data_IF_617820482362
#
_entry.id   IF_617820482362
#
_cell.length_a   1.000
_cell.length_b   1.000
_cell.length_c   1.000
_cell.angle_alpha   90.00
_cell.angle_beta   90.00
_cell.angle_gamma   90.00
#
_symmetry.space_group_name_H-M   'P 1'
#
loop_
_entity.id
_entity.type
_entity.pdbx_description
1 polymer ?
#
# COMPACT_ATOMS: atom_id res chain seq x y z
N UNK A 1 -29.80 -0.85 8.88
CA UNK A 1 -27.77 -0.81 8.23
C UNK A 1 -28.21 -2.41 8.64
N UNK A 2 -27.87 -3.08 7.67
CA UNK A 2 -27.73 -4.90 7.69
C UNK A 2 -26.19 -4.41 8.07
N UNK A 3 -26.21 -4.76 9.20
CA UNK A 3 -24.51 -5.08 9.86
C UNK A 3 -24.07 -6.27 8.89
N UNK A 4 -22.88 -6.28 8.44
CA UNK A 4 -22.27 -7.31 7.79
C UNK A 4 -22.25 -8.47 8.72
N UNK A 5 -22.94 -9.39 8.86
CA UNK A 5 -22.64 -10.84 9.44
C UNK A 5 -20.98 -11.02 9.47
N UNK A 6 -20.74 -11.08 10.77
CA UNK A 6 -19.12 -11.69 11.00
C UNK A 6 -18.69 -12.85 10.80
N UNK A 7 -18.41 -13.25 9.94
CA UNK A 7 -18.41 -14.62 9.68
C UNK A 7 -17.07 -15.00 10.23
N UNK A 8 -17.25 -15.86 11.39
CA UNK A 8 -16.66 -16.60 12.49
C UNK A 8 -15.79 -17.44 11.72
N UNK A 9 -14.83 -16.82 12.30
CA UNK A 9 -13.42 -17.22 11.61
C UNK A 9 -12.76 -16.89 10.49
N UNK A 10 -13.17 -15.93 9.94
CA UNK A 10 -11.84 -15.13 8.98
C UNK A 10 -11.64 -13.80 9.25
N UNK A 11 -10.01 -14.17 9.17
CA UNK A 11 -8.89 -13.61 10.20
C UNK A 11 -9.19 -11.87 8.72
N UNK A 12 -9.63 -10.97 9.93
CA UNK A 12 -9.53 -9.30 9.27
C UNK A 12 -8.02 -9.11 8.93
N UNK A 13 -8.32 -8.34 7.54
CA UNK A 13 -6.93 -8.04 7.01
C UNK A 13 -7.28 -6.02 6.85
N UNK A 14 -6.31 -5.48 7.47
CA UNK A 14 -5.79 -4.34 7.04
C UNK A 14 -5.55 -3.82 6.18
N UNK A 15 -4.89 -3.12 5.87
CA UNK A 15 -3.67 -2.27 4.72
C UNK A 15 -3.55 -0.53 4.95
N UNK A 16 -2.47 -0.14 4.84
CA UNK A 16 -1.59 1.02 4.31
C UNK A 16 -1.36 1.24 3.15
N UNK A 17 -2.45 2.54 2.27
CA UNK A 17 -1.76 3.19 0.84
C UNK A 17 -1.53 4.26 1.43
N UNK A 18 0.02 4.71 1.15
CA UNK A 18 0.96 4.95 0.80
C UNK A 18 1.03 6.72 0.21
N UNK A 19 0.59 7.66 0.21
CA UNK A 19 -0.02 8.49 -0.08
C UNK A 19 0.89 9.79 -0.35
N UNK A 20 1.89 10.20 0.89
CA UNK A 20 2.57 11.17 1.79
C UNK A 20 3.60 11.69 0.77
N UNK A 21 3.97 11.31 -0.19
CA UNK A 21 5.24 11.61 -0.94
C UNK A 21 5.03 12.72 -1.25
N UNK A 22 6.47 13.97 -1.53
CA UNK A 22 6.01 15.64 -2.36
C UNK A 22 6.26 15.50 -4.21
N UNK A 23 6.40 14.27 -3.98
CA UNK A 23 6.18 14.40 -5.77
C UNK A 23 7.56 15.67 -6.25
N UNK A 24 8.68 15.31 -5.59
CA UNK A 24 9.74 16.60 -5.86
C UNK A 24 10.10 16.00 -7.26
N UNK A 25 10.79 15.22 -7.91
CA UNK A 25 11.16 15.07 -8.87
C UNK A 25 10.16 14.81 -10.13
N UNK A 26 8.76 15.09 -10.08
CA UNK A 26 7.62 15.48 -10.58
C UNK A 26 7.19 16.93 -10.84
N UNK A 27 8.07 17.61 -10.40
CA UNK A 27 7.26 19.48 -10.43
C UNK A 27 6.15 19.85 -8.86
N UNK A 28 6.57 18.85 -8.09
CA UNK A 28 5.73 18.83 -6.78
C UNK A 28 4.10 18.56 -7.32
N UNK A 29 4.10 17.40 -8.06
CA UNK A 29 2.80 16.72 -8.21
C UNK A 29 2.62 15.57 -7.34
N UNK A 30 1.31 15.58 -7.15
CA UNK A 30 0.72 14.49 -6.49
C UNK A 30 0.52 13.17 -7.44
N UNK A 31 1.61 12.63 -7.32
CA UNK A 31 1.76 11.12 -7.77
C UNK A 31 0.22 10.31 -8.11
N UNK A 32 -0.40 10.12 -7.25
CA UNK A 32 -1.33 9.36 -6.46
C UNK A 32 -2.69 10.16 -7.48
N UNK A 33 -2.59 11.31 -7.91
CA UNK A 33 -3.80 11.90 -8.58
C UNK A 33 -3.65 11.63 -10.12
N UNK A 34 -2.66 10.93 -10.55
CA UNK A 34 -2.26 10.86 -11.99
C UNK A 34 -3.31 9.73 -12.35
N UNK A 35 -3.81 9.82 -13.53
CA UNK A 35 -5.04 9.00 -13.86
C UNK A 35 -4.71 8.09 -15.11
N UNK A 36 -5.05 6.56 -14.50
CA UNK A 36 -4.88 5.62 -15.76
C UNK A 36 -6.54 5.17 -15.92
N UNK A 37 -6.59 5.18 -17.42
CA UNK A 37 -8.13 4.80 -17.20
C UNK A 37 -9.12 5.77 -17.01
N UNK A 38 -9.11 6.73 -17.12
CA UNK A 38 -10.07 7.93 -16.44
C UNK A 38 -9.82 8.08 -14.66
N UNK A 39 -9.01 6.53 -14.16
CA UNK A 39 -9.85 6.58 -12.61
C UNK A 39 -8.13 6.90 -11.83
N UNK A 40 -8.53 8.30 -10.37
CA UNK A 40 -7.10 8.61 -10.62
C UNK A 40 -6.32 7.38 -9.78
N UNK A 41 -5.29 6.77 -9.52
CA UNK A 41 -4.49 6.12 -9.01
C UNK A 41 -4.64 5.69 -7.58
N UNK A 42 -4.75 6.68 -6.72
CA UNK A 42 -5.34 6.56 -5.51
C UNK A 42 -6.08 5.62 -5.57
N UNK A 43 -7.35 6.20 -5.82
CA UNK A 43 -8.77 5.78 -6.10
C UNK A 43 -8.98 4.38 -6.25
N UNK A 44 -7.89 3.66 -7.79
CA UNK A 44 -7.58 2.48 -8.26
C UNK A 44 -7.26 1.75 -6.96
N UNK A 45 -6.28 2.28 -6.39
CA UNK A 45 -5.15 1.25 -4.94
C UNK A 45 -6.46 1.05 -4.20
N UNK A 46 -7.69 2.41 -4.15
CA UNK A 46 -8.42 1.72 -2.69
C UNK A 46 -9.62 0.82 -3.42
N UNK A 47 -9.96 0.43 -4.53
CA UNK A 47 -11.00 -0.25 -5.52
C UNK A 47 -10.13 -1.64 -4.75
N UNK A 48 -8.79 -1.85 -5.18
CA UNK A 48 -8.32 -2.98 -5.76
C UNK A 48 -8.41 -3.48 -4.20
N UNK A 49 -7.81 -2.92 -2.76
CA UNK A 49 -7.78 -3.18 -1.78
C UNK A 49 -9.12 -4.06 -1.20
N UNK A 50 -10.52 -2.47 -1.48
CA UNK A 50 -11.63 -3.58 -1.79
C UNK A 50 -12.00 -5.08 -1.88
N UNK A 51 -11.68 -5.05 -3.32
CA UNK A 51 -12.28 -6.22 -4.54
C UNK A 51 -10.97 -7.41 -4.27
N UNK A 52 -10.13 -7.13 -2.78
CA UNK A 52 -8.85 -8.26 -2.96
C UNK A 52 -9.90 -8.99 -1.45
N UNK A 53 -10.34 -8.24 -0.90
CA UNK A 53 -11.19 -8.50 0.33
C UNK A 53 -10.55 -8.04 1.45
N UNK A 54 -9.82 -7.10 1.88
CA UNK A 54 -9.31 -6.02 2.57
C UNK A 54 -10.37 -5.50 3.42
N UNK A 55 -10.25 -5.64 4.67
CA UNK A 55 -11.79 -5.09 5.70
C UNK A 55 -11.78 -3.82 6.11
N UNK A 56 -10.40 -3.16 6.28
CA UNK A 56 -9.80 -1.74 7.12
C UNK A 56 -8.64 -1.15 6.00
N UNK A 57 -8.85 -0.22 5.41
CA UNK A 57 -7.88 0.68 4.93
C UNK A 57 -7.62 2.04 5.42
N UNK A 58 -6.10 2.51 5.73
CA UNK A 58 -5.65 3.95 5.84
C UNK A 58 -4.80 4.69 4.75
N UNK A 59 -5.52 5.21 3.92
CA UNK A 59 -4.63 6.21 3.86
C UNK A 59 -3.53 7.09 4.45
N UNK A 60 -2.32 7.47 3.94
CA UNK A 60 -1.87 8.09 4.62
C UNK A 60 -1.31 9.39 4.37
N UNK A 61 -1.56 10.53 4.21
CA UNK A 61 -1.31 12.02 3.25
C UNK A 61 -0.29 12.50 4.25
N UNK A 62 0.27 13.21 3.20
CA UNK A 62 1.60 14.48 3.81
C UNK A 62 1.47 16.08 2.35
N UNK A 63 2.40 15.75 1.88
CA UNK A 63 2.15 17.31 1.08
C UNK A 63 1.73 17.66 0.40
N UNK A 64 0.75 16.94 0.12
CA UNK A 64 -0.30 17.00 -0.71
C UNK A 64 -1.85 16.58 0.06
N UNK A 65 -1.70 17.03 1.36
CA UNK A 65 -3.09 16.59 1.96
C UNK A 65 -4.11 17.30 1.10
N UNK A 66 -3.62 18.45 1.23
CA UNK A 66 -4.87 19.39 0.88
C UNK A 66 -5.71 19.36 -0.70
N UNK A 67 -5.07 18.68 -1.35
CA UNK A 67 -5.36 17.80 -2.78
C UNK A 67 -5.70 16.56 -2.78
N UNK A 68 -5.36 15.89 -1.77
CA UNK A 68 -6.05 14.63 -1.98
C UNK A 68 -7.27 14.00 -0.90
N UNK A 69 -7.33 14.95 -0.15
CA UNK A 69 -8.62 15.00 0.88
C UNK A 69 -9.58 15.02 0.43
N UNK A 70 -10.22 16.10 -0.72
CA UNK A 70 -11.46 16.37 -1.70
C UNK A 70 -11.39 15.11 -1.78
N UNK A 71 -10.46 14.54 -2.90
CA UNK A 71 -10.82 13.40 -4.29
C UNK A 71 -11.41 12.62 -3.21
N UNK A 72 -10.91 11.96 -1.87
CA UNK A 72 -11.09 10.68 -1.05
C UNK A 72 -12.66 11.37 -0.45
N UNK A 73 -12.81 12.70 -0.11
CA UNK A 73 -14.75 13.02 0.09
C UNK A 73 -15.02 12.83 -1.26
N UNK A 74 -14.95 13.17 -2.07
CA UNK A 74 -16.06 12.90 -2.89
C UNK A 74 -16.01 11.50 -4.05
N UNK A 75 -15.08 10.45 -3.46
CA UNK A 75 -15.31 9.30 -4.20
C UNK A 75 -16.22 8.33 -3.24
N UNK A 76 -17.14 8.99 -2.03
CA UNK A 76 -17.71 8.52 -1.28
C UNK A 76 -17.41 7.28 -0.73
N UNK A 77 -18.27 6.39 0.31
CA UNK A 77 -17.52 5.12 0.84
C UNK A 77 -17.08 4.05 -0.13
N UNK A 78 -15.76 3.30 0.64
CA UNK A 78 -15.20 2.50 -0.20
C UNK A 78 -16.18 1.38 -0.85
N UNK A 79 -15.53 0.65 -1.97
CA UNK A 79 -16.57 -0.63 -2.58
C UNK A 79 -16.86 -1.49 -1.25
N UNK A 80 -17.85 -2.68 -1.55
CA UNK A 80 -17.49 -3.78 -0.76
C UNK A 80 -17.86 -3.47 0.63
N UNK A 81 -18.18 -2.54 1.23
CA UNK A 81 -18.12 -2.54 2.77
C UNK A 81 -17.05 -2.15 3.56
N UNK A 82 -15.62 -1.74 2.93
CA UNK A 82 -14.48 -1.55 3.51
C UNK A 82 -14.50 -0.58 4.14
N UNK A 83 -14.01 -0.92 5.05
CA UNK A 83 -14.39 1.00 6.12
C UNK A 83 -13.09 1.32 5.93
N UNK A 84 -12.97 2.89 5.55
CA UNK A 84 -11.86 3.90 5.16
C UNK A 84 -11.65 4.65 5.60
N UNK A 85 -10.53 5.40 6.38
CA UNK A 85 -10.43 6.60 6.86
C UNK A 85 -9.08 7.36 6.02
N UNK A 86 -8.20 8.33 6.26
CA UNK A 86 -7.60 8.73 6.32
C UNK A 86 -7.21 9.21 7.21
N UNK A 87 -5.46 9.79 7.16
CA UNK A 87 -4.55 10.43 8.42
C UNK A 87 -3.61 11.12 7.89
N UNK A 88 -3.38 12.75 7.90
CA UNK A 88 -2.15 13.31 7.73
C UNK A 88 -0.86 12.86 8.46
N UNK A 89 0.32 12.50 7.67
CA UNK A 89 0.95 12.87 8.58
C UNK A 89 2.38 14.38 8.81
N UNK A 90 2.04 14.26 10.08
CA UNK A 90 2.36 16.21 10.48
C UNK A 90 4.09 16.25 10.01
N UNK A 91 4.62 15.25 10.13
CA UNK A 91 6.16 15.35 9.41
C UNK A 91 6.57 14.22 8.28
N UNK A 92 6.16 15.04 7.14
CA UNK A 92 6.04 13.61 5.80
C UNK A 92 7.96 13.78 5.39
N UNK A 93 8.40 14.71 5.85
CA UNK A 93 9.80 14.63 5.73
C UNK A 93 10.90 13.88 6.30
N UNK A 94 10.26 12.99 7.25
CA UNK A 94 10.62 12.55 8.10
C UNK A 94 11.13 10.60 7.79
N UNK A 95 10.18 10.57 6.22
CA UNK A 95 10.26 10.05 5.43
C UNK A 95 9.41 8.50 5.62
N UNK A 96 9.57 7.66 4.72
CA UNK A 96 8.16 6.77 4.76
C UNK A 96 7.98 5.86 6.06
N UNK A 97 9.04 6.01 6.47
CA UNK A 97 8.54 4.99 8.12
C UNK A 97 7.68 5.83 8.82
N UNK A 98 8.07 7.24 9.10
CA UNK A 98 6.74 7.61 9.95
C UNK A 98 5.80 7.77 8.95
N UNK A 99 5.81 7.74 8.31
CA UNK A 99 4.14 7.64 7.28
C UNK A 99 3.63 6.50 7.54
N UNK A 100 4.31 5.21 7.19
CA UNK A 100 3.54 3.95 8.14
C UNK A 100 3.17 4.03 9.10
N UNK A 101 4.46 4.56 9.95
CA UNK A 101 3.73 4.66 11.31
C UNK A 101 2.48 5.11 11.67
N UNK A 102 2.07 6.18 11.45
CA UNK A 102 1.11 7.12 11.24
C UNK A 102 -0.03 5.91 10.67
N UNK A 103 -0.10 5.37 9.70
CA UNK A 103 -1.06 4.56 8.74
C UNK A 103 -1.22 3.37 10.00
N UNK A 104 -0.15 3.19 10.55
CA UNK A 104 -0.54 1.71 10.95
C UNK A 104 -1.23 1.98 12.22
N UNK A 105 -0.80 3.16 13.29
CA UNK A 105 -1.51 3.55 14.29
C UNK A 105 -3.09 3.79 13.84
N UNK A 106 -3.13 3.77 13.07
CA UNK A 106 -4.96 4.59 12.65
C UNK A 106 -5.49 3.45 12.59
N UNK A 107 -4.49 2.43 12.21
CA UNK A 107 -5.52 1.32 12.18
C UNK A 107 -6.32 0.31 13.37
N UNK A 108 -6.90 -0.20 13.25
CA UNK A 108 -8.04 -0.86 15.08
C UNK A 108 -7.10 -1.78 15.08
N UNK A 109 -7.21 -2.61 16.23
CA UNK A 109 -6.21 -3.89 16.86
C UNK A 109 -7.29 -4.53 15.75
N UNK A 110 -6.23 -5.84 16.46
CA UNK A 110 -7.22 -7.21 16.08
C UNK A 110 -7.08 -7.16 14.62
N UNK A 111 -6.73 -7.02 13.63
CA UNK A 111 -6.34 -7.55 12.35
C UNK A 111 -4.95 -8.03 12.73
N UNK A 112 -5.55 -9.44 11.54
CA UNK A 112 -4.45 -10.39 11.19
C UNK A 112 -3.23 -10.77 10.47
N UNK A 113 -3.64 -9.76 9.74
CA UNK A 113 -3.05 -9.52 8.02
C UNK A 113 -3.04 -7.83 8.08
N UNK A 114 -1.78 -7.51 7.55
CA UNK A 114 -1.44 -6.10 7.32
C UNK A 114 -0.67 -6.15 5.70
N UNK A 115 -1.50 -5.25 4.85
CA UNK A 115 -0.96 -5.11 3.74
C UNK A 115 -0.09 -3.35 3.51
N UNK A 116 0.40 -3.16 3.09
CA UNK A 116 1.01 -1.48 2.84
C UNK A 116 1.12 -1.72 1.21
N UNK A 117 0.48 -0.84 0.51
CA UNK A 117 0.58 -0.19 -0.73
C UNK A 117 1.34 1.09 -1.33
N UNK A 118 1.64 1.19 -2.21
CA UNK A 118 2.05 2.61 -2.84
C UNK A 118 1.05 3.38 -3.95
N UNK A 119 0.31 4.67 -3.40
CA UNK A 119 -0.54 5.10 -4.51
C UNK A 119 -0.10 5.61 -5.90
N UNK A 120 1.20 5.46 -5.99
CA UNK A 120 1.65 5.73 -7.38
C UNK A 120 2.38 4.60 -8.31
N UNK A 121 1.47 3.08 -7.48
CA UNK A 121 1.49 2.21 -8.60
C UNK A 121 1.19 1.42 -9.43
N UNK A 122 1.28 2.25 -10.68
CA UNK A 122 0.08 2.13 -11.86
C UNK A 122 -0.54 0.97 -12.27
N UNK A 123 1.13 -0.03 -12.05
CA UNK A 123 0.24 -1.21 -13.07
C UNK A 123 -0.21 -2.61 -11.75
N UNK A 124 -0.14 -2.08 -11.33
CA UNK A 124 -0.80 -3.10 -9.84
C UNK A 124 -1.83 -3.68 -10.02
N UNK A 125 -1.92 -4.67 -10.10
CA UNK A 125 -3.97 -5.41 -10.33
C UNK A 125 -3.82 -6.02 -9.33
N UNK A 126 -5.32 -6.62 -9.65
CA UNK A 126 -6.02 -7.34 -8.41
C UNK A 126 -5.27 -9.10 -8.27
N UNK A 127 -4.65 -9.39 -8.79
CA UNK A 127 -4.29 -10.31 -8.84
C UNK A 127 -2.71 -10.93 -8.27
N UNK A 128 -1.89 -9.14 -8.19
CA UNK A 128 -0.86 -9.35 -7.62
C UNK A 128 -1.15 -9.33 -5.40
N UNK A 129 -2.55 -7.99 -5.48
CA UNK A 129 -2.89 -8.60 -4.24
C UNK A 129 -3.30 -9.65 -3.71
N UNK A 130 -3.89 -10.65 -4.60
CA UNK A 130 -4.34 -11.89 -4.15
C UNK A 130 -3.31 -12.68 -4.66
N UNK A 131 -2.30 -13.08 -4.86
CA UNK A 131 -1.38 -13.52 -5.24
C UNK A 131 -0.17 -13.47 -3.55
N UNK A 132 -0.38 -12.30 -3.29
CA UNK A 132 0.97 -11.84 -1.98
C UNK A 132 0.06 -12.24 -0.75
N UNK A 133 -1.65 -12.27 -1.04
CA UNK A 133 -2.29 -12.66 0.71
C UNK A 133 -2.10 -14.08 0.42
N UNK A 134 -2.27 -15.10 -0.78
CA UNK A 134 -1.89 -16.53 -1.20
C UNK A 134 -0.54 -17.00 -0.23
N UNK A 135 0.40 -15.96 -0.47
CA UNK A 135 1.69 -16.27 -0.47
C UNK A 135 1.52 -16.31 1.60
N UNK A 136 1.19 -14.92 2.13
CA UNK A 136 1.03 -15.00 3.11
C UNK A 136 0.20 -16.30 4.00
N UNK A 137 -1.02 -16.32 3.44
CA UNK A 137 -1.59 -17.58 4.22
C UNK A 137 -0.83 -19.03 3.92
N UNK A 138 -0.15 -19.42 3.01
CA UNK A 138 0.85 -20.26 3.06
C UNK A 138 2.46 -20.35 3.51
N UNK A 139 2.53 -19.23 4.09
CA UNK A 139 3.78 -18.99 4.46
C UNK A 139 4.42 -20.38 5.28
N UNK A 140 5.70 -20.52 5.45
CA UNK A 140 6.43 -21.37 6.38
C UNK A 140 6.40 -20.71 7.72
N UNK A 141 6.50 -21.57 8.59
CA UNK A 141 6.13 -21.38 9.77
C UNK A 141 7.80 -20.14 10.83
N UNK A 142 7.83 -19.43 11.13
CA UNK A 142 8.69 -17.87 11.18
C UNK A 142 8.48 -17.26 10.48
N UNK A 143 8.43 -17.42 9.04
CA UNK A 143 8.31 -15.99 8.52
C UNK A 143 6.99 -15.09 8.63
N UNK A 144 7.45 -13.85 9.21
CA UNK A 144 6.78 -12.89 9.33
C UNK A 144 6.37 -11.69 8.34
N UNK A 145 7.28 -11.45 7.11
CA UNK A 145 7.07 -10.08 6.33
C UNK A 145 7.28 -11.21 5.08
N UNK A 146 6.15 -10.92 3.90
CA UNK A 146 6.12 -11.73 2.79
C UNK A 146 6.74 -10.20 1.93
N UNK A 147 7.16 -10.41 1.09
CA UNK A 147 7.81 -9.13 -0.31
C UNK A 147 8.13 -9.72 -1.47
N UNK A 148 7.01 -8.98 -2.51
CA UNK A 148 7.13 -9.34 -3.65
C UNK A 148 8.30 -8.80 -4.48
N UNK A 149 9.06 -9.57 -5.79
CA UNK A 149 10.41 -9.47 -5.92
C UNK A 149 10.34 -9.64 -7.24
N UNK A 150 11.24 -8.87 -8.51
CA UNK A 150 11.11 -8.75 -9.85
C UNK A 150 12.25 -8.52 -10.18
N UNK A 151 12.78 -9.34 -11.10
CA UNK A 151 14.29 -8.77 -11.41
C UNK A 151 15.41 -9.18 -10.18
N UNK A 152 15.17 -9.82 -9.11
CA UNK A 152 15.83 -9.01 -7.56
C UNK A 152 15.80 -7.68 -6.73
N UNK A 153 14.66 -7.01 -7.45
CA UNK A 153 13.73 -5.96 -6.65
C UNK A 153 12.98 -6.28 -6.11
N UNK A 154 12.84 -5.89 -4.37
CA UNK A 154 11.75 -6.06 -3.91
C UNK A 154 10.91 -4.76 -4.00
N UNK A 155 9.35 -5.25 -4.23
CA UNK A 155 8.41 -4.05 -4.08
C UNK A 155 7.24 -4.08 -3.05
N UNK A 156 6.28 -3.68 -3.87
CA UNK A 156 5.02 -3.59 -3.18
C UNK A 156 3.65 -4.45 -3.67
N UNK A 157 2.71 -4.96 -3.47
CA UNK A 157 2.51 -4.71 -1.66
C UNK A 157 3.41 -5.64 -1.10
N UNK A 158 3.99 -5.52 0.21
CA UNK A 158 4.06 -6.13 1.16
C UNK A 158 3.32 -6.76 2.25
N UNK A 159 3.31 -7.84 2.84
CA UNK A 159 1.95 -8.41 3.65
C UNK A 159 2.94 -9.42 5.28
N UNK A 160 2.58 -8.61 6.29
CA UNK A 160 3.02 -9.07 7.89
C UNK A 160 2.30 -9.16 8.42
N UNK A 161 2.01 -9.14 9.73
CA UNK A 161 1.06 -9.78 10.77
C UNK A 161 1.55 -8.74 11.98
N UNK A 162 1.09 -9.08 13.28
CA UNK A 162 0.55 -8.15 14.17
C UNK A 162 1.60 -7.67 15.02
N UNK A 163 3.26 -8.63 14.62
CA UNK A 163 4.60 -8.85 15.08
C UNK A 163 5.31 -7.56 14.54
N UNK A 164 5.32 -7.72 13.33
CA UNK A 164 5.86 -6.87 12.77
C UNK A 164 5.09 -5.39 12.59
N UNK A 165 4.05 -5.17 12.53
CA UNK A 165 3.04 -4.07 13.04
C UNK A 165 3.54 -4.01 14.33
N UNK A 166 4.17 -4.52 15.34
CA UNK A 166 4.30 -3.72 17.04
C UNK A 166 5.42 -3.45 17.30
N UNK A 167 6.73 -4.02 16.04
CA UNK A 167 7.83 -3.58 16.16
C UNK A 167 7.87 -2.43 15.17
N UNK A 168 7.30 -2.04 14.46
CA UNK A 168 7.78 -0.66 13.71
C UNK A 168 7.46 0.47 14.33
N UNK A 169 5.90 -0.19 14.63
CA UNK A 169 5.23 1.32 15.73
C UNK A 169 6.60 1.57 16.92
N UNK A 170 6.65 0.56 17.26
CA UNK A 170 8.22 1.00 18.35
C UNK A 170 9.15 1.62 17.81
N UNK A 171 9.46 1.86 16.26
CA UNK A 171 10.91 2.16 15.70
C UNK A 171 10.93 3.77 15.80
N UNK A 172 11.90 4.31 15.54
CA UNK A 172 12.05 5.65 15.40
C UNK A 172 12.59 6.60 14.14
N UNK A 173 12.56 7.50 14.24
CA UNK A 173 13.42 8.27 12.85
C UNK A 173 12.26 7.90 11.44
N UNK A 174 13.07 7.87 10.62
CA UNK A 174 12.67 7.26 9.24
C UNK A 174 12.36 5.63 9.16
N UNK A 175 12.71 5.29 10.29
CA UNK A 175 12.90 3.74 10.23
C UNK A 175 11.40 2.87 10.01
N UNK A 176 10.78 2.19 9.02
CA UNK A 176 9.96 1.16 8.98
C UNK A 176 10.27 -0.55 8.54
N UNK A 177 9.56 -0.68 7.50
CA UNK A 177 9.42 -2.17 7.40
C UNK A 177 10.65 -2.79 6.81
N UNK A 178 11.69 -1.50 5.72
CA UNK A 178 12.54 -1.85 5.12
C UNK A 178 13.35 -2.37 5.54
N UNK A 179 13.61 -1.60 7.41
CA UNK A 179 14.91 -1.73 8.07
C UNK A 179 14.89 -2.91 9.06
N UNK A 180 13.34 -3.33 9.58
CA UNK A 180 12.93 -4.52 9.95
C UNK A 180 13.44 -5.63 8.71
N UNK A 181 13.34 -5.53 7.43
CA UNK A 181 13.51 -6.38 6.76
C UNK A 181 14.80 -6.87 6.45
N UNK A 182 15.24 -5.74 6.77
CA UNK A 182 17.29 -5.45 6.77
C UNK A 182 17.56 -6.55 8.06
N UNK A 183 16.56 -6.39 9.02
CA UNK A 183 17.51 -7.11 10.46
C UNK A 183 17.14 -8.20 10.63
N UNK A 184 16.06 -8.52 10.03
CA UNK A 184 15.55 -10.07 9.78
C UNK A 184 15.27 -10.31 8.53
N UNK A 185 16.00 -10.87 8.09
CA UNK A 185 16.19 -11.39 6.92
C UNK A 185 15.85 -13.00 6.79
N UNK A 186 15.71 -13.56 7.94
CA UNK A 186 15.62 -15.38 8.21
C UNK A 186 14.07 -15.36 8.48
N UNK A 187 13.21 -14.59 8.60
CA UNK A 187 11.79 -13.94 8.96
C UNK A 187 11.42 -13.93 7.44
N UNK A 188 11.93 -13.53 6.20
CA UNK A 188 11.77 -12.54 5.38
C UNK A 188 11.35 -14.06 4.66
N UNK A 189 9.97 -14.29 3.79
CA UNK A 189 9.67 -14.56 2.22
C UNK A 189 9.44 -13.59 1.40
N UNK A 190 10.64 -13.73 0.15
CA UNK A 190 10.13 -13.23 -1.06
C UNK A 190 9.83 -13.93 -1.97
N UNK A 191 8.43 -13.48 -2.77
CA UNK A 191 8.12 -14.09 -3.57
C UNK A 191 8.20 -13.81 -4.89
N UNK A 192 9.08 -14.61 -6.17
CA UNK A 192 9.38 -14.05 -7.43
C UNK A 192 8.33 -14.17 -8.30
N UNK A 193 8.16 -12.81 -8.76
CA UNK A 193 7.27 -12.66 -9.87
C UNK A 193 8.02 -12.41 -11.46
N UNK A 194 7.19 -12.89 -12.16
CA UNK A 194 7.54 -13.18 -14.02
C UNK A 194 7.63 -11.33 -14.49
N UNK A 195 6.73 -10.50 -13.59
CA UNK A 195 6.55 -9.23 -14.06
C UNK A 195 7.30 -8.34 -13.18
N UNK A 196 6.80 -6.91 -13.41
CA UNK A 196 7.77 -6.08 -12.75
C UNK A 196 6.25 -5.43 -11.64
N UNK A 197 4.88 -5.29 -12.23
CA UNK A 197 3.79 -4.48 -11.48
C UNK A 197 4.22 -4.20 -10.25
N UNK A 198 4.61 -5.03 -9.49
CA UNK A 198 5.02 -4.82 -8.25
C UNK A 198 6.25 -3.80 -7.78
N UNK A 199 6.56 -3.34 -8.85
CA UNK A 199 8.67 -2.89 -8.52
C UNK A 199 8.48 -1.48 -9.35
N UNK A 200 6.88 -1.73 -9.95
CA UNK A 200 7.17 -0.40 -10.73
C UNK A 200 6.17 1.29 -10.22
N UNK A 201 6.78 1.75 -9.45
CA UNK A 201 6.39 3.30 -9.40
C UNK A 201 6.45 4.07 -10.03
N UNK A 202 5.59 5.37 -10.40
CA UNK A 202 5.75 6.56 -10.93
C UNK A 202 6.47 7.36 -9.94
N UNK A 203 7.79 8.06 -10.39
CA UNK A 203 8.98 9.00 -9.83
C UNK A 203 9.29 10.33 -10.58
N UNK A 204 9.32 10.25 -11.74
CA UNK A 204 9.84 11.54 -13.02
C UNK A 204 8.60 11.16 -14.32
N UNK A 205 9.27 12.43 -14.75
CA UNK A 205 7.73 12.48 -15.99
C UNK A 205 8.54 11.41 -17.26
N UNK A 206 9.87 10.57 -17.30
CA UNK A 206 10.14 9.54 -17.91
C UNK A 206 9.74 8.51 -17.42
N UNK A 207 9.45 8.23 -16.42
CA UNK A 207 8.49 7.03 -16.11
C UNK A 207 7.44 6.75 -16.63
N UNK A 208 6.62 8.13 -16.68
CA UNK A 208 5.37 8.33 -17.41
C UNK A 208 5.54 7.72 -18.74
N UNK A 209 6.10 8.54 -19.30
CA UNK A 209 6.47 8.05 -20.67
C UNK A 209 6.94 6.78 -21.15
N UNK A 210 7.29 5.80 -20.49
CA UNK A 210 8.24 4.78 -20.23
C UNK A 210 7.13 3.31 -20.02
N UNK A 211 5.95 3.92 -18.72
CA UNK A 211 4.83 3.30 -18.41
C UNK A 211 3.97 3.10 -20.30
N UNK A 212 3.63 4.11 -21.21
CA UNK A 212 3.20 4.22 -22.41
C UNK A 212 3.36 3.22 -23.41
N UNK A 213 5.12 3.76 -23.59
CA UNK A 213 5.80 2.57 -24.19
C UNK A 213 5.98 1.22 -24.24
N UNK A 214 6.13 0.66 -22.97
CA UNK A 214 6.64 -0.32 -22.23
C UNK A 214 5.40 -1.50 -22.15
N UNK A 215 4.52 -1.03 -21.50
CA UNK A 215 3.43 -1.40 -20.97
C UNK A 215 1.58 -0.60 -21.44
N UNK A 216 1.68 -0.03 -22.43
CA UNK A 216 0.63 0.86 -22.96
C UNK A 216 -0.33 1.56 -22.60
N UNK A 217 0.35 1.59 -20.89
CA UNK A 217 -0.58 2.49 -19.99
C UNK A 217 -0.07 3.88 -19.98
N UNK A 218 -1.07 4.81 -20.14
CA UNK A 218 -0.89 5.94 -20.52
C UNK A 218 -1.38 6.87 -19.02
N UNK A 219 -0.86 7.56 -18.55
CA UNK A 219 -0.93 8.29 -17.60
C UNK A 219 -1.27 9.78 -17.84
N UNK A 220 -2.92 10.51 -17.51
CA UNK A 220 -2.71 11.94 -17.56
C UNK A 220 -3.19 12.43 -16.51
#
# INVERSE_FOLDING_TARGET
MPGRLMREGQQRIGAVVMAAGAGRRMGHIPKSLLHRDGEPLLLRQIRLLAEAGVDEAVVVLGHHADRLEPVLRQAGPAPRGMALRWVANPAPDEGPGASLRCGLAALPDGLATLLVVLADQPLLELEDLQAMLAAWRARAAGVELVVPQHAGQPGHPIVFGPLVRGQVLQAQGGAGVREWRRAHGDRVQLVPLAHARCTTDVDTPDDVQRLGRDFGVWLK
#
